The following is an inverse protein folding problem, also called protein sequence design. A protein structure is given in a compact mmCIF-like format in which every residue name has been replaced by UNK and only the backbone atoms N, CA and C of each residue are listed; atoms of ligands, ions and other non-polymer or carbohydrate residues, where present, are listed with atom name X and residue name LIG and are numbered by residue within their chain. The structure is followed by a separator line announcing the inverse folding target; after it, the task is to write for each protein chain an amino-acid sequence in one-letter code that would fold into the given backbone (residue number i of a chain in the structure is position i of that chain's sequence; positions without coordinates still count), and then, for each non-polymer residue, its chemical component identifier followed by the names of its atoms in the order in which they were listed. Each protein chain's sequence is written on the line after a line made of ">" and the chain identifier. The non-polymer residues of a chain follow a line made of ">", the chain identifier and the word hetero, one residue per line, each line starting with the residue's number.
data_IF_883800486382
#
_entry.id   IF_883800486382
#
_cell.length_a   1.000
_cell.length_b   1.000
_cell.length_c   1.000
_cell.angle_alpha   90.00
_cell.angle_beta   90.00
_cell.angle_gamma   90.00
#
_symmetry.space_group_name_H-M   'P 1'
#
loop_
_entity.id
_entity.type
_entity.pdbx_description
1 polymer ?
#
# COMPACT_ATOMS: atom_id res chain seq x y z
N UNK A 1 -63.77 -16.91 29.01
CA UNK A 1 -62.23 -15.95 28.46
C UNK A 1 -61.16 -16.19 27.48
N UNK A 2 -61.25 -15.82 26.38
CA UNK A 2 -60.48 -16.83 25.16
C UNK A 2 -58.95 -16.29 25.44
N UNK A 3 -58.37 -17.50 25.86
CA UNK A 3 -57.13 -17.77 26.33
C UNK A 3 -56.89 -18.02 25.24
N UNK A 4 -56.21 -17.05 24.50
CA UNK A 4 -55.69 -17.36 23.00
C UNK A 4 -54.54 -17.95 22.83
N UNK A 5 -53.49 -18.80 23.23
CA UNK A 5 -52.87 -19.17 22.79
C UNK A 5 -52.53 -19.58 21.40
N UNK A 6 -52.85 -18.55 20.91
CA UNK A 6 -52.37 -18.27 19.06
C UNK A 6 -50.61 -18.28 18.80
N UNK A 7 -50.43 -19.39 18.31
CA UNK A 7 -49.26 -20.13 17.46
C UNK A 7 -48.96 -18.76 16.66
N UNK A 8 -48.08 -18.71 16.01
CA UNK A 8 -47.25 -18.34 14.58
C UNK A 8 -48.42 -18.62 13.32
N UNK A 9 -48.51 -18.10 12.91
CA UNK A 9 -49.12 -18.35 11.74
C UNK A 9 -48.37 -18.66 10.72
N UNK A 10 -48.37 -19.54 9.62
CA UNK A 10 -47.51 -19.92 8.50
C UNK A 10 -46.86 -18.42 7.85
N UNK A 11 -47.69 -18.08 7.88
CA UNK A 11 -47.08 -16.15 6.72
C UNK A 11 -46.24 -15.39 8.02
N UNK A 12 -46.43 -15.58 9.44
CA UNK A 12 -45.95 -14.97 9.59
C UNK A 12 -44.31 -15.48 10.17
N UNK A 13 -44.29 -16.77 10.02
CA UNK A 13 -43.25 -17.36 10.07
C UNK A 13 -42.33 -16.60 8.41
N UNK A 14 -42.66 -16.68 7.78
CA UNK A 14 -42.18 -16.88 6.12
C UNK A 14 -41.88 -14.84 6.06
N UNK A 15 -42.68 -14.47 6.75
CA UNK A 15 -42.40 -13.12 6.94
C UNK A 15 -41.18 -12.72 7.57
N UNK A 16 -41.02 -13.09 8.87
CA UNK A 16 -39.75 -13.38 9.80
C UNK A 16 -38.50 -13.97 9.03
N UNK A 17 -38.74 -14.96 8.30
CA UNK A 17 -37.75 -15.54 7.50
C UNK A 17 -37.05 -14.61 6.66
N UNK A 18 -38.00 -13.63 5.92
CA UNK A 18 -37.93 -12.88 5.06
C UNK A 18 -37.01 -11.50 5.14
N UNK A 19 -37.78 -10.89 6.49
CA UNK A 19 -36.90 -9.95 7.38
C UNK A 19 -35.58 -10.04 7.54
N UNK A 20 -35.57 -11.54 8.43
CA UNK A 20 -34.15 -12.32 8.32
C UNK A 20 -33.19 -12.31 7.61
N UNK A 21 -33.72 -12.83 6.36
CA UNK A 21 -32.58 -12.53 5.08
C UNK A 21 -32.44 -11.18 4.90
N UNK A 22 -33.04 -10.50 4.65
CA UNK A 22 -32.97 -8.92 4.07
C UNK A 22 -31.99 -8.31 4.83
N UNK A 23 -31.91 -8.51 6.64
CA UNK A 23 -30.82 -8.12 7.66
C UNK A 23 -29.88 -8.92 7.26
N UNK A 24 -29.55 -9.79 6.64
CA UNK A 24 -28.55 -10.79 6.84
C UNK A 24 -27.66 -10.31 5.27
N UNK A 25 -28.64 -9.98 4.40
CA UNK A 25 -27.97 -9.44 3.45
C UNK A 25 -27.26 -8.02 3.11
N UNK A 26 -28.07 -7.42 4.01
CA UNK A 26 -27.52 -6.14 3.92
C UNK A 26 -26.23 -5.66 5.19
N UNK A 27 -26.45 -6.56 6.60
CA UNK A 27 -25.20 -6.96 6.87
C UNK A 27 -24.08 -7.80 6.63
N UNK A 28 -23.87 -8.41 5.64
CA UNK A 28 -23.24 -8.85 4.97
C UNK A 28 -22.34 -7.87 3.43
N UNK A 29 -23.21 -6.83 2.90
CA UNK A 29 -23.06 -5.74 2.17
C UNK A 29 -22.38 -4.77 2.91
N UNK A 30 -22.79 -4.47 4.29
CA UNK A 30 -21.65 -3.50 5.05
C UNK A 30 -20.46 -3.84 5.08
N UNK A 31 -20.56 -5.79 5.98
CA UNK A 31 -19.20 -5.58 6.02
C UNK A 31 -18.07 -6.04 4.95
N UNK A 32 -18.73 -6.24 3.65
CA UNK A 32 -17.49 -6.19 2.57
C UNK A 32 -17.48 -4.99 1.72
N UNK A 33 -18.51 -3.87 2.07
CA UNK A 33 -17.94 -2.68 1.59
C UNK A 33 -17.06 -2.09 2.53
N UNK A 34 -16.86 -2.56 3.98
CA UNK A 34 -15.69 -1.78 4.92
C UNK A 34 -14.47 -2.49 4.24
N UNK A 35 -14.42 -4.21 4.04
CA UNK A 35 -13.38 -4.75 3.86
C UNK A 35 -12.99 -4.00 2.56
N UNK A 36 -13.88 -3.75 1.76
CA UNK A 36 -13.11 -3.64 0.45
C UNK A 36 -12.31 -1.77 0.53
N UNK A 37 -13.01 -0.81 1.27
CA UNK A 37 -12.68 0.30 1.78
C UNK A 37 -11.45 0.07 2.78
N UNK A 38 -10.84 -0.60 3.33
CA UNK A 38 -9.70 -0.93 4.02
C UNK A 38 -8.77 -1.74 3.26
N UNK A 39 -9.14 -2.54 2.19
CA UNK A 39 -7.99 -3.20 0.96
C UNK A 39 -7.34 -2.01 0.07
N UNK A 40 -8.40 -0.75 -0.05
CA UNK A 40 -8.08 0.18 -0.98
C UNK A 40 -6.97 0.95 0.07
N UNK A 41 -7.51 1.32 1.18
CA UNK A 41 -6.69 2.27 1.75
C UNK A 41 -5.42 1.78 2.11
N UNK A 42 -5.38 0.22 2.58
CA UNK A 42 -4.14 -0.06 2.28
C UNK A 42 -3.17 0.08 1.66
N UNK A 43 -3.43 -0.48 0.39
CA UNK A 43 -2.61 -0.19 -1.08
C UNK A 43 -2.65 1.33 -1.00
N UNK A 44 -3.45 2.45 -0.47
CA UNK A 44 -2.40 3.62 -1.41
C UNK A 44 -1.50 4.30 -0.33
N UNK A 45 -2.06 3.89 1.34
CA UNK A 45 -0.69 3.65 2.49
C UNK A 45 0.61 3.14 2.31
N UNK A 46 0.14 1.82 1.87
CA UNK A 46 1.73 1.01 1.00
C UNK A 46 2.29 1.37 -0.18
N UNK A 47 1.68 2.07 -1.16
CA UNK A 47 2.17 3.00 -2.56
C UNK A 47 2.95 4.19 -1.76
N UNK A 48 2.29 4.43 -0.70
CA UNK A 48 3.01 5.87 -0.11
C UNK A 48 3.96 6.36 0.53
N UNK A 49 4.56 5.14 1.27
CA UNK A 49 5.25 4.47 2.40
C UNK A 49 6.42 3.97 0.96
N UNK A 50 6.30 2.95 0.21
CA UNK A 50 7.46 2.76 -0.62
C UNK A 50 8.05 3.63 -1.50
N UNK A 51 7.31 4.72 -1.82
CA UNK A 51 7.58 6.08 -2.53
C UNK A 51 8.53 6.65 -1.21
N UNK A 52 7.72 6.87 -0.43
CA UNK A 52 8.76 7.86 0.95
C UNK A 52 9.61 7.02 0.94
N UNK A 53 10.19 5.32 1.52
CA UNK A 53 11.14 4.58 1.02
C UNK A 53 12.56 5.03 0.26
N UNK A 54 12.00 4.90 -0.75
CA UNK A 54 12.98 5.06 -2.15
C UNK A 54 13.18 6.64 -1.76
N UNK A 55 12.21 7.52 -1.76
CA UNK A 55 12.69 9.16 -1.32
C UNK A 55 13.93 9.06 -0.54
N UNK A 56 13.59 8.52 0.70
CA UNK A 56 14.14 8.76 1.49
C UNK A 56 15.76 8.09 1.22
N UNK A 57 16.07 6.94 0.36
CA UNK A 57 16.96 6.71 0.34
C UNK A 57 17.83 7.01 -0.68
N UNK A 58 17.06 7.55 -1.64
CA UNK A 58 17.87 8.47 -2.90
C UNK A 58 18.33 9.92 -1.87
N UNK A 59 17.52 10.47 -1.08
CA UNK A 59 18.17 11.51 -0.29
C UNK A 59 19.33 11.44 0.41
N UNK A 60 19.82 9.95 0.97
CA UNK A 60 20.34 9.82 1.97
C UNK A 60 21.62 8.92 1.00
N UNK A 61 21.45 8.50 -0.55
CA UNK A 61 22.79 8.33 -1.30
C UNK A 61 23.46 9.83 -1.82
N UNK A 62 22.42 10.74 -2.65
CA UNK A 62 22.81 12.15 -2.31
C UNK A 62 23.74 12.45 -1.60
N UNK A 63 22.92 12.70 -0.47
CA UNK A 63 23.89 13.45 1.38
C UNK A 63 25.16 12.85 1.29
N UNK A 64 25.53 11.19 1.11
CA UNK A 64 26.65 11.02 1.05
C UNK A 64 27.44 10.64 -0.03
N UNK A 65 27.17 11.70 -1.04
CA UNK A 65 28.06 11.65 -2.28
C UNK A 65 29.52 12.03 -2.33
N UNK A 66 30.21 11.11 -2.64
CA UNK A 66 31.53 11.76 -2.43
C UNK A 66 32.10 13.03 -2.93
N UNK A 67 32.81 14.16 -1.79
CA UNK A 67 33.64 14.91 -2.56
C UNK A 67 33.78 14.92 -4.14
N UNK A 68 33.54 15.77 -5.34
CA UNK A 68 34.07 15.90 -6.44
C UNK A 68 35.32 16.37 -6.58
N UNK A 69 35.94 16.98 -5.58
CA UNK A 69 37.13 17.32 -5.52
C UNK A 69 38.39 16.18 -5.51
N UNK A 70 37.54 15.35 -4.22
CA UNK A 70 38.79 13.80 -4.26
C UNK A 70 38.26 12.64 -5.21
N UNK A 71 37.41 13.03 -5.72
CA UNK A 71 36.75 12.21 -7.03
C UNK A 71 35.63 12.97 -7.98
N UNK A 72 36.56 13.27 -9.47
CA UNK A 72 36.04 14.15 -9.95
C UNK A 72 34.42 13.05 -10.92
N UNK A 73 34.39 11.95 -10.61
CA UNK A 73 33.27 10.87 -11.32
C UNK A 73 32.88 10.35 -10.26
N UNK A 74 32.58 11.38 -9.23
CA UNK A 74 31.52 10.57 -8.03
C UNK A 74 30.07 10.89 -7.71
N UNK A 75 29.76 11.55 -8.84
CA UNK A 75 28.18 11.57 -9.61
C UNK A 75 28.26 11.67 -11.54
N UNK A 76 27.58 11.01 -11.75
CA UNK A 76 27.62 10.43 -13.07
C UNK A 76 26.32 10.35 -13.64
N UNK A 77 25.78 11.19 -15.21
CA UNK A 77 24.65 10.96 -15.29
C UNK A 77 24.73 10.65 -16.88
N UNK A 78 24.20 9.31 -17.48
CA UNK A 78 24.01 9.59 -19.09
C UNK A 78 22.79 9.59 -19.73
N UNK A 79 21.97 10.04 -18.93
CA UNK A 79 20.38 10.49 -19.43
C UNK A 79 19.41 9.22 -19.17
N UNK A 80 19.81 8.32 -18.86
CA UNK A 80 19.42 7.46 -18.27
C UNK A 80 19.45 6.50 -16.92
N UNK A 81 20.45 6.66 -16.95
CA UNK A 81 21.00 6.07 -15.10
C UNK A 81 22.18 7.40 -14.25
N UNK A 82 21.76 7.37 -13.29
CA UNK A 82 22.58 8.31 -12.29
C UNK A 82 23.21 7.77 -11.47
N UNK A 83 24.55 7.21 -11.73
CA UNK A 83 25.47 6.71 -11.10
C UNK A 83 26.98 7.77 -9.87
N UNK A 84 26.61 7.33 -8.95
CA UNK A 84 26.67 7.64 -7.34
C UNK A 84 27.88 7.13 -7.09
N UNK A 85 28.91 7.54 -6.06
CA UNK A 85 30.07 6.88 -5.60
C UNK A 85 29.51 7.48 -4.04
N UNK A 86 29.23 6.79 -3.62
CA UNK A 86 29.14 7.36 -1.83
C UNK A 86 29.74 6.05 -0.28
N UNK A 87 30.44 7.32 0.12
CA UNK A 87 30.93 7.20 1.67
C UNK A 87 30.04 6.04 2.11
N UNK A 88 30.52 4.40 2.78
CA UNK A 88 30.44 3.91 3.68
C UNK A 88 31.38 3.60 4.58
N UNK A 89 30.70 2.77 5.98
CA UNK A 89 31.30 2.41 7.09
C UNK A 89 32.70 1.37 6.58
N UNK A 90 32.78 0.71 5.58
CA UNK A 90 33.79 -0.41 4.88
C UNK A 90 34.57 0.62 3.57
N UNK A 91 34.25 1.60 3.39
CA UNK A 91 35.18 2.03 1.96
C UNK A 91 34.28 3.05 1.15
N UNK A 92 34.40 2.65 -0.15
CA UNK A 92 33.27 3.89 -1.10
C UNK A 92 32.76 2.32 -1.91
N UNK A 93 31.18 3.31 -2.20
CA UNK A 93 30.41 2.17 -2.88
C UNK A 93 29.76 2.77 -3.85
N UNK A 94 29.57 1.77 -4.88
CA UNK A 94 28.89 2.95 -5.96
C UNK A 94 27.78 2.42 -6.23
N UNK A 95 26.90 3.33 -5.94
CA UNK A 95 25.19 3.60 -6.02
C UNK A 95 24.95 3.74 -7.58
N UNK A 96 23.68 2.77 -8.53
CA UNK A 96 23.60 3.48 -9.67
C UNK A 96 21.97 3.33 -9.36
N UNK A 97 21.31 4.42 -9.61
CA UNK A 97 19.95 4.47 -10.16
C UNK A 97 19.38 4.68 -11.48
N UNK A 98 18.68 3.95 -11.59
CA UNK A 98 18.08 4.25 -13.63
C UNK A 98 16.58 3.25 -13.37
N UNK A 99 16.16 3.84 -14.09
CA UNK A 99 14.57 3.29 -14.91
C UNK A 99 14.99 2.51 -15.72
N UNK A 100 14.30 1.47 -15.53
CA UNK A 100 14.35 -0.12 -16.62
C UNK A 100 12.59 -0.38 -16.50
N UNK A 101 12.66 0.20 -17.55
CA UNK A 101 11.68 0.16 -18.41
C UNK A 101 10.28 0.99 -18.04
N UNK A 102 10.10 0.73 -16.84
CA UNK A 102 9.16 1.47 -15.85
C UNK A 102 9.08 1.68 -14.38
N UNK A 103 10.03 1.16 -13.92
CA UNK A 103 10.54 0.69 -12.67
C UNK A 103 11.66 1.76 -12.37
N UNK A 104 11.83 2.32 -11.54
CA UNK A 104 13.31 2.93 -11.02
C UNK A 104 14.16 1.81 -9.92
N UNK A 105 14.71 1.45 -10.27
CA UNK A 105 15.90 0.26 -9.86
C UNK A 105 17.25 1.01 -9.34
N UNK A 106 17.73 0.73 -8.27
CA UNK A 106 18.65 0.80 -7.31
C UNK A 106 19.54 -0.53 -7.37
N UNK A 107 20.97 -0.34 -7.66
CA UNK A 107 22.03 -1.33 -7.87
C UNK A 107 23.16 -0.99 -6.48
#
# INVERSE_FOLDING_TARGET
>A
MNNKQRGFTLAEVLVALALLALLATMSWRGVSSMAEAKQSADARVNETLRLGTVLAQWEQDLLQVQDPRLLPDALAFDGKSLRLVRRQSGGLQVVVWGLNETRWQRW
#
